data_IF_975967409150
#
_entry.id   IF_975967409150
#
_cell.length_a   1.000
_cell.length_b   1.000
_cell.length_c   1.000
_cell.angle_alpha   90.00
_cell.angle_beta   90.00
_cell.angle_gamma   90.00
#
_symmetry.space_group_name_H-M   'P 1'
#
loop_
_entity.id
_entity.type
_entity.pdbx_description
1 polymer ?
#
# COMPACT_ATOMS: atom_id res chain seq x y z
N UNK A 1 36.35 -14.22 35.42
CA UNK A 1 36.57 -13.06 36.21
C UNK A 1 36.84 -11.77 34.53
N UNK A 2 35.57 -11.23 34.34
CA UNK A 2 36.11 -10.17 33.45
C UNK A 2 36.34 -9.41 34.00
N UNK A 3 37.99 -8.71 33.00
CA UNK A 3 38.32 -7.55 34.29
C UNK A 3 37.49 -6.14 33.37
N UNK A 4 37.79 -5.36 34.49
CA UNK A 4 36.99 -4.04 34.32
C UNK A 4 37.14 -3.10 33.22
N UNK A 5 36.59 -2.93 32.41
CA UNK A 5 36.72 -1.75 31.42
C UNK A 5 37.42 -0.03 31.40
N UNK A 6 37.88 0.00 32.33
CA UNK A 6 38.37 1.07 32.84
C UNK A 6 40.09 1.06 32.52
N UNK A 7 40.69 -0.34 32.41
CA UNK A 7 41.83 -0.59 32.45
C UNK A 7 42.07 -0.48 30.65
N UNK A 8 41.24 -0.30 29.74
CA UNK A 8 41.24 -0.42 28.35
C UNK A 8 42.02 1.03 28.02
N UNK A 9 40.91 2.30 29.15
CA UNK A 9 41.81 3.95 28.73
C UNK A 9 42.99 3.75 28.96
N UNK A 10 43.53 3.28 29.79
CA UNK A 10 45.28 3.65 29.92
C UNK A 10 46.10 3.63 29.00
N UNK A 11 46.02 2.71 28.16
CA UNK A 11 46.76 2.21 27.16
C UNK A 11 46.78 2.55 25.90
N UNK A 12 45.95 2.96 25.40
CA UNK A 12 45.77 3.88 24.08
C UNK A 12 46.16 4.83 24.34
N UNK A 13 47.28 5.84 23.95
CA UNK A 13 47.10 7.35 24.20
C UNK A 13 46.38 7.81 23.04
N UNK A 14 44.95 8.46 23.25
CA UNK A 14 44.25 9.27 22.63
C UNK A 14 44.08 10.41 23.33
N UNK A 15 44.73 11.12 22.61
CA UNK A 15 44.97 12.54 23.08
C UNK A 15 43.44 13.50 22.98
N UNK A 16 42.82 14.16 24.11
CA UNK A 16 41.25 14.58 24.33
C UNK A 16 41.13 15.84 23.42
N UNK A 17 42.05 16.02 22.10
CA UNK A 17 41.39 17.00 21.09
C UNK A 17 42.38 17.32 20.29
N UNK A 18 41.41 16.52 19.29
CA UNK A 18 40.87 17.03 17.68
C UNK A 18 39.91 17.28 17.55
N UNK A 19 40.22 18.76 16.88
CA UNK A 19 38.43 19.62 16.41
C UNK A 19 38.19 18.81 15.11
N UNK A 20 36.79 18.03 15.37
CA UNK A 20 36.04 18.00 14.26
C UNK A 20 35.83 18.72 13.78
N UNK A 21 36.15 18.51 11.70
CA UNK A 21 35.63 19.40 11.27
C UNK A 21 34.57 19.27 10.99
N UNK A 22 33.62 20.14 11.02
CA UNK A 22 32.07 20.18 10.39
C UNK A 22 32.47 20.11 9.36
N UNK A 23 31.51 18.50 9.12
CA UNK A 23 30.73 17.71 7.88
C UNK A 23 29.93 18.59 7.03
N UNK A 24 29.94 19.22 6.15
CA UNK A 24 29.24 20.47 5.48
C UNK A 24 27.62 19.49 5.52
N UNK A 25 26.95 20.09 6.50
CA UNK A 25 25.31 19.91 6.67
C UNK A 25 24.84 19.48 4.80
N UNK A 26 24.47 18.23 4.42
CA UNK A 26 24.07 17.73 3.57
C UNK A 26 22.39 18.19 3.55
N UNK A 27 21.76 18.92 2.02
CA UNK A 27 20.67 19.11 2.64
C UNK A 27 19.63 17.91 2.31
N UNK A 28 18.62 17.78 3.55
CA UNK A 28 17.06 16.98 3.40
C UNK A 28 17.61 15.61 2.90
N UNK A 29 18.17 15.05 4.02
CA UNK A 29 17.45 13.76 4.37
C UNK A 29 16.01 14.07 5.44
N UNK A 30 14.74 13.59 5.09
CA UNK A 30 13.92 13.25 6.15
C UNK A 30 13.43 12.57 7.12
N UNK A 31 15.08 13.43 8.34
CA UNK A 31 14.65 13.04 9.80
C UNK A 31 14.96 13.73 10.17
N UNK A 32 13.91 13.96 10.84
CA UNK A 32 14.02 14.93 12.59
C UNK A 32 15.41 14.79 13.48
N UNK A 33 15.85 15.83 13.55
CA UNK A 33 17.01 14.84 14.30
C UNK A 33 16.80 15.81 15.58
N UNK A 34 16.36 15.14 16.62
CA UNK A 34 16.36 14.93 17.85
C UNK A 34 17.42 14.80 18.95
N UNK A 35 18.11 15.59 19.47
CA UNK A 35 19.43 15.06 20.24
C UNK A 35 19.04 15.10 21.72
N UNK A 36 19.64 13.98 22.16
CA UNK A 36 19.72 13.47 23.79
C UNK A 36 20.93 13.43 24.05
N UNK A 37 21.20 14.40 25.46
CA UNK A 37 22.34 14.10 25.78
C UNK A 37 22.06 13.04 27.20
N UNK A 38 23.20 12.52 26.86
CA UNK A 38 23.53 10.80 27.99
C UNK A 38 25.07 11.25 28.83
N UNK A 39 24.59 11.31 29.82
CA UNK A 39 26.08 11.17 30.50
C UNK A 39 26.45 10.66 31.01
N UNK A 40 28.14 10.36 30.53
CA UNK A 40 28.87 8.97 30.85
C UNK A 40 29.97 9.87 31.57
N UNK A 41 30.42 9.49 32.65
CA UNK A 41 31.81 9.52 33.23
C UNK A 41 31.93 11.32 32.94
N UNK A 42 30.78 12.34 33.38
CA UNK A 42 31.07 13.48 33.59
C UNK A 42 31.13 14.08 31.91
N UNK A 43 31.36 13.46 30.98
CA UNK A 43 30.66 14.09 29.69
C UNK A 43 29.83 14.05 29.24
N UNK A 44 29.03 14.80 28.61
CA UNK A 44 28.09 14.92 27.68
C UNK A 44 28.24 14.47 25.95
N UNK A 45 27.60 13.18 26.08
CA UNK A 45 27.91 12.63 24.73
C UNK A 45 26.76 12.90 23.80
N UNK A 46 26.63 14.00 22.10
CA UNK A 46 25.13 13.90 21.36
C UNK A 46 25.16 12.55 20.68
N UNK A 47 24.36 11.51 21.48
CA UNK A 47 23.90 10.96 20.52
C UNK A 47 22.60 11.14 19.25
N UNK A 48 22.62 10.92 18.12
CA UNK A 48 22.19 11.36 17.14
C UNK A 48 20.93 10.09 16.81
N UNK A 49 19.80 10.31 17.81
CA UNK A 49 18.76 9.68 16.94
C UNK A 49 18.34 9.97 15.92
N UNK A 50 18.25 8.83 14.91
CA UNK A 50 17.67 8.90 13.66
C UNK A 50 16.35 8.17 14.26
N UNK A 51 15.28 9.46 14.28
CA UNK A 51 13.99 9.17 14.48
C UNK A 51 13.68 8.87 12.92
N UNK A 52 13.49 7.58 12.71
CA UNK A 52 12.56 7.54 11.26
C UNK A 52 11.19 7.99 11.18
N UNK A 53 11.17 8.53 9.93
CA UNK A 53 9.78 10.04 9.56
C UNK A 53 9.19 9.15 8.33
N UNK A 54 7.84 8.75 8.49
CA UNK A 54 7.11 8.80 7.76
C UNK A 54 7.65 8.65 6.23
N UNK A 55 7.77 8.05 5.69
CA UNK A 55 8.10 8.07 4.36
C UNK A 55 7.00 7.54 3.40
N UNK A 56 6.85 8.53 2.53
CA UNK A 56 5.82 8.13 1.55
C UNK A 56 6.40 7.05 0.53
N UNK A 57 5.35 6.11 0.49
CA UNK A 57 5.31 4.70 0.09
C UNK A 57 3.96 4.35 -0.47
N UNK A 58 3.66 4.82 -1.94
CA UNK A 58 2.71 3.98 -2.35
C UNK A 58 2.41 3.47 -3.65
N UNK A 59 2.13 2.56 -3.60
CA UNK A 59 2.84 1.36 -5.11
C UNK A 59 0.85 0.83 -5.40
N UNK A 60 0.78 0.86 -6.42
CA UNK A 60 -0.31 -0.01 -7.47
C UNK A 60 -0.18 -0.89 -8.08
N UNK A 61 -0.93 -2.08 -8.18
CA UNK A 61 -0.79 -3.39 -9.28
C UNK A 61 -1.61 -4.08 -9.41
N UNK A 62 -2.13 -4.77 -10.29
CA UNK A 62 -3.01 -5.87 -10.49
C UNK A 62 -2.53 -7.25 -10.42
N UNK A 63 -3.73 -7.93 -9.39
CA UNK A 63 -3.42 -9.31 -9.66
C UNK A 63 -4.16 -10.08 -10.83
N UNK A 64 -3.53 -10.78 -11.68
CA UNK A 64 -3.97 -11.02 -13.04
C UNK A 64 -3.44 -12.79 -12.97
N UNK A 65 -4.97 -13.41 -13.40
CA UNK A 65 -4.42 -14.69 -13.89
C UNK A 65 -2.98 -14.80 -14.83
N UNK A 66 -3.15 -13.97 -15.80
CA UNK A 66 -2.16 -14.01 -16.84
C UNK A 66 -0.97 -14.31 -16.30
N UNK A 67 -0.35 -13.64 -15.27
CA UNK A 67 0.46 -13.22 -14.43
C UNK A 67 0.84 -14.37 -13.90
N UNK A 68 0.24 -15.78 -13.66
CA UNK A 68 -0.02 -16.79 -12.73
C UNK A 68 0.11 -16.07 -11.34
N UNK A 69 -0.81 -15.00 -11.02
CA UNK A 69 -1.49 -14.70 -9.91
C UNK A 69 -2.85 -14.97 -9.77
N UNK A 70 -3.39 -15.53 -8.41
CA UNK A 70 -4.31 -15.82 -7.59
C UNK A 70 -5.17 -14.90 -6.92
N UNK A 71 -6.27 -14.09 -6.67
CA UNK A 71 -6.69 -13.42 -5.57
C UNK A 71 -6.94 -13.81 -4.17
N UNK A 72 -6.98 -15.28 -4.31
CA UNK A 72 -7.39 -16.01 -3.33
C UNK A 72 -6.02 -15.93 -2.72
N UNK A 73 -4.99 -16.65 -3.42
CA UNK A 73 -3.49 -16.70 -2.68
C UNK A 73 -2.98 -15.68 -2.12
N UNK A 74 -3.38 -14.20 -2.80
CA UNK A 74 -3.12 -12.92 -2.65
C UNK A 74 -3.84 -12.40 -1.60
N UNK A 75 -5.05 -12.63 -1.13
CA UNK A 75 -5.55 -12.68 0.09
C UNK A 75 -5.50 -13.46 0.90
N UNK A 76 -4.86 -14.76 0.86
CA UNK A 76 -4.58 -15.42 2.32
C UNK A 76 -2.97 -14.94 2.66
N UNK A 77 -2.37 -14.40 1.46
CA UNK A 77 -1.15 -14.33 2.10
C UNK A 77 -0.93 -12.59 3.00
N UNK A 78 -1.62 -11.51 2.65
CA UNK A 78 -1.81 -11.40 3.21
C UNK A 78 -2.75 -10.49 4.59
N UNK A 79 -3.62 -11.34 4.85
CA UNK A 79 -4.19 -12.07 5.66
C UNK A 79 -3.81 -12.62 6.84
N UNK A 80 -2.58 -13.17 6.42
CA UNK A 80 -2.06 -14.64 7.40
C UNK A 80 -2.53 -15.94 7.43
N UNK A 81 -3.94 -16.22 6.70
CA UNK A 81 -4.65 -17.08 6.81
C UNK A 81 -4.27 -18.10 5.87
N UNK A 82 -5.24 -19.59 5.75
CA UNK A 82 -5.00 -20.48 5.31
C UNK A 82 -6.65 -20.47 4.54
N UNK A 83 -6.14 -20.47 2.97
CA UNK A 83 -7.49 -20.29 1.87
C UNK A 83 -7.64 -21.24 0.56
N UNK A 84 -8.47 -21.72 0.44
CA UNK A 84 -8.65 -22.71 -0.57
C UNK A 84 -9.04 -21.92 -1.56
N UNK A 85 -8.22 -22.02 -3.12
CA UNK A 85 -8.76 -21.68 -4.28
C UNK A 85 -9.55 -22.61 -4.75
N UNK A 86 -10.93 -22.10 -5.00
CA UNK A 86 -11.66 -23.00 -5.47
C UNK A 86 -12.00 -23.57 -7.59
N UNK A 87 -11.06 -22.11 -8.15
CA UNK A 87 -10.88 -22.21 -9.67
C UNK A 87 -10.03 -23.53 -9.31
N UNK A 88 -9.22 -23.67 -8.61
CA UNK A 88 -7.79 -24.76 -9.12
C UNK A 88 -7.49 -25.63 -8.09
N UNK A 89 -8.46 -25.74 -7.16
CA UNK A 89 -8.09 -26.61 -5.94
C UNK A 89 -7.02 -26.22 -5.38
N UNK A 90 -6.30 -25.16 -5.67
CA UNK A 90 -4.80 -24.88 -4.88
C UNK A 90 -5.01 -24.23 -3.15
N UNK A 91 -4.97 -25.06 -1.88
CA UNK A 91 -4.42 -24.28 -1.07
C UNK A 91 -3.30 -24.12 -0.61
N UNK A 92 -3.42 -22.48 -0.05
CA UNK A 92 -2.95 -21.42 0.04
C UNK A 92 -2.25 -21.31 1.34
N UNK A 93 -1.34 -21.47 2.40
CA UNK A 93 -1.47 -21.64 4.34
C UNK A 93 -0.57 -20.72 4.29
N UNK A 94 -0.64 -19.60 5.12
CA UNK A 94 -0.06 -18.45 5.37
C UNK A 94 -0.26 -18.23 7.19
N UNK A 95 -0.54 -19.58 7.37
CA UNK A 95 -1.03 -18.76 9.03
C UNK A 95 0.35 -19.02 9.78
N UNK A 96 1.19 -19.66 9.54
CA UNK A 96 2.50 -18.95 10.10
C UNK A 96 3.28 -17.84 10.15
N UNK A 97 2.88 -17.06 9.01
CA UNK A 97 3.41 -15.47 8.49
C UNK A 97 3.22 -14.85 9.79
N UNK A 98 4.23 -14.36 10.15
CA UNK A 98 4.04 -13.11 11.07
C UNK A 98 3.83 -11.68 10.57
N UNK A 99 3.90 -10.75 11.77
CA UNK A 99 3.47 -9.42 11.38
C UNK A 99 2.46 -8.91 10.59
N UNK A 100 1.29 -10.17 10.57
CA UNK A 100 -0.19 -9.24 10.52
C UNK A 100 -0.44 -8.76 11.83
N UNK A 101 -1.09 -7.43 11.63
CA UNK A 101 -1.40 -7.21 13.42
C UNK A 101 -2.70 -6.53 13.06
N UNK A 102 -3.76 -6.37 11.72
CA UNK A 102 -5.11 -6.32 11.63
C UNK A 102 -5.61 -6.72 9.93
N UNK A 103 -6.43 -7.16 9.86
CA UNK A 103 -7.38 -7.39 8.64
C UNK A 103 -8.24 -7.31 9.11
N UNK A 104 -9.06 -6.68 7.52
CA UNK A 104 -10.60 -6.48 7.49
C UNK A 104 -11.20 -6.21 6.53
N UNK A 105 -12.12 -6.65 6.33
CA UNK A 105 -13.41 -6.30 5.11
C UNK A 105 -14.16 -5.32 5.07
N UNK A 106 -14.02 -4.43 4.18
CA UNK A 106 -15.20 -3.18 3.77
C UNK A 106 -16.24 -3.65 3.02
N UNK A 107 -17.67 -3.12 2.73
CA UNK A 107 -18.09 -3.77 1.96
C UNK A 107 -19.38 -2.58 1.46
N UNK A 108 -19.41 -2.62 0.22
CA UNK A 108 -21.16 -1.55 -0.08
C UNK A 108 -22.13 -1.88 0.62
N UNK A 109 -22.90 -0.94 0.04
CA UNK A 109 -24.03 -1.31 1.09
C UNK A 109 -25.49 -2.48 0.72
N UNK A 110 -24.90 -2.37 -1.02
CA UNK A 110 -25.53 -3.48 -1.37
C UNK A 110 -24.73 -5.29 -1.49
N UNK A 111 -23.50 -5.28 -1.18
CA UNK A 111 -22.63 -6.23 -1.44
C UNK A 111 -23.47 -7.48 -0.53
N UNK A 112 -23.49 -8.94 -0.77
CA UNK A 112 -23.92 -10.00 0.01
C UNK A 112 -23.09 -9.89 1.00
N UNK A 113 -23.79 -9.82 2.50
CA UNK A 113 -23.09 -10.09 3.89
C UNK A 113 -21.89 -11.26 4.04
N UNK A 114 -22.37 -12.36 3.28
CA UNK A 114 -21.51 -13.16 2.69
C UNK A 114 -19.95 -13.04 2.27
N UNK A 115 -19.66 -12.08 1.76
CA UNK A 115 -18.56 -11.64 1.54
C UNK A 115 -17.98 -10.83 2.44
N UNK A 116 -18.15 -10.93 3.62
CA UNK A 116 -17.40 -10.58 5.07
C UNK A 116 -16.53 -11.63 5.11
N UNK A 117 -16.82 -12.99 4.92
CA UNK A 117 -15.45 -14.17 4.77
C UNK A 117 -14.54 -14.38 3.68
N UNK A 118 -13.55 -14.06 4.28
CA UNK A 118 -12.76 -13.34 3.11
C UNK A 118 -12.47 -14.95 1.92
N UNK A 119 -12.56 -16.07 1.86
CA UNK A 119 -13.03 -17.15 1.41
C UNK A 119 -13.95 -16.86 0.29
N UNK A 120 -15.20 -16.82 0.67
CA UNK A 120 -16.60 -16.01 0.17
C UNK A 120 -16.26 -15.13 -1.04
N UNK A 121 -15.54 -14.13 -0.89
CA UNK A 121 -15.38 -12.78 -1.56
C UNK A 121 -14.36 -13.11 -2.86
N UNK A 122 -13.68 -13.76 -2.54
CA UNK A 122 -12.19 -13.75 -3.12
C UNK A 122 -12.21 -15.30 -4.38
N UNK A 123 -12.81 -16.02 -3.70
CA UNK A 123 -13.96 -16.95 -4.57
C UNK A 123 -14.56 -17.08 -5.79
N UNK A 124 -15.48 -16.18 -5.13
CA UNK A 124 -16.16 -15.54 -6.28
C UNK A 124 -16.27 -14.58 -7.21
N UNK A 125 -14.47 -14.21 -7.04
CA UNK A 125 -14.07 -13.53 -7.82
C UNK A 125 -13.72 -14.41 -9.03
N UNK A 126 -12.67 -15.33 -8.41
CA UNK A 126 -11.74 -15.91 -8.84
C UNK A 126 -12.84 -16.74 -9.94
N UNK A 127 -13.99 -17.67 -9.26
CA UNK A 127 -15.40 -18.27 -10.14
C UNK A 127 -15.93 -17.28 -11.14
N UNK A 128 -16.19 -16.15 -11.13
CA UNK A 128 -16.50 -14.90 -12.31
C UNK A 128 -15.83 -14.83 -12.81
N UNK A 129 -14.83 -14.64 -13.06
CA UNK A 129 -13.95 -14.25 -13.63
C UNK A 129 -13.11 -15.19 -14.54
N UNK A 130 -13.70 -15.52 -15.70
CA UNK A 130 -13.19 -16.94 -16.47
C UNK A 130 -12.60 -16.83 -17.54
N UNK A 131 -11.71 -15.84 -18.17
CA UNK A 131 -10.95 -15.30 -18.84
C UNK A 131 -9.22 -15.37 -18.21
N UNK A 132 -8.58 -16.43 -19.20
CA UNK A 132 -7.21 -17.12 -18.51
C UNK A 132 -6.54 -15.87 -18.36
N UNK A 133 -6.57 -14.91 -18.67
CA UNK A 133 -5.69 -13.22 -18.26
C UNK A 133 -6.55 -12.68 -17.72
N UNK A 134 -7.50 -12.95 -17.23
CA UNK A 134 -8.35 -12.22 -16.14
C UNK A 134 -7.65 -11.39 -15.46
N UNK A 135 -7.93 -9.59 -15.18
CA UNK A 135 -7.83 -9.11 -13.93
C UNK A 135 -8.79 -9.21 -12.81
N UNK A 136 -7.99 -9.52 -11.49
CA UNK A 136 -8.89 -10.55 -10.61
C UNK A 136 -8.91 -9.04 -9.51
N UNK A 137 -8.10 -8.43 -9.04
CA UNK A 137 -8.05 -7.84 -7.69
C UNK A 137 -7.16 -7.09 -8.58
N UNK A 138 -7.33 -5.23 -7.86
CA UNK A 138 -6.56 -3.92 -7.65
C UNK A 138 -5.76 -4.36 -6.21
N UNK A 139 -4.11 -3.96 -6.36
CA UNK A 139 -3.69 -3.94 -5.23
C UNK A 139 -3.38 -2.75 -4.62
N UNK A 140 -3.08 -2.37 -3.63
CA UNK A 140 -2.18 -1.30 -2.87
C UNK A 140 -1.51 -1.45 -2.05
N UNK A 141 -0.30 -1.16 -1.76
CA UNK A 141 0.96 -1.24 -0.83
C UNK A 141 1.06 0.36 -0.43
N UNK A 142 0.77 0.57 0.78
CA UNK A 142 0.72 1.93 1.29
C UNK A 142 1.65 2.04 2.68
N UNK A 143 2.66 3.10 2.93
CA UNK A 143 3.25 2.76 4.43
C UNK A 143 2.32 3.75 5.47
N UNK A 144 2.32 3.33 6.32
CA UNK A 144 1.50 3.94 7.48
C UNK A 144 2.69 4.58 8.52
N UNK A 145 2.56 6.03 8.93
CA UNK A 145 2.63 7.03 9.70
C UNK A 145 3.31 5.93 11.63
N UNK A 146 4.51 5.85 11.55
CA UNK A 146 5.13 5.36 12.84
C UNK A 146 4.53 6.22 14.29
N UNK A 147 4.10 7.60 13.66
CA UNK A 147 3.67 8.53 15.19
C UNK A 147 2.36 8.56 14.87
N UNK A 148 1.61 7.92 14.56
CA UNK A 148 0.46 7.41 15.11
C UNK A 148 0.13 5.92 15.73
N UNK A 149 -0.61 5.89 16.57
CA UNK A 149 -1.06 4.50 17.14
C UNK A 149 -1.70 3.34 16.46
N UNK A 150 -1.76 2.20 17.01
CA UNK A 150 -2.22 1.11 16.14
C UNK A 150 -3.60 1.51 15.07
N UNK A 151 -4.46 2.00 16.66
CA UNK A 151 -5.92 2.28 16.57
C UNK A 151 -5.85 3.34 15.46
N UNK A 152 -5.22 4.29 15.95
CA UNK A 152 -5.12 6.03 14.10
C UNK A 152 -4.39 5.03 12.91
N UNK A 153 -3.51 4.19 12.72
CA UNK A 153 -3.62 3.68 11.69
C UNK A 153 -4.53 2.82 10.98
N UNK A 154 -5.46 1.83 12.06
CA UNK A 154 -6.23 1.42 11.04
C UNK A 154 -7.65 2.20 11.39
N UNK A 155 -7.62 3.49 11.87
CA UNK A 155 -9.08 4.54 11.12
C UNK A 155 -8.60 4.95 9.89
N UNK A 156 -7.38 5.58 9.86
CA UNK A 156 -6.54 6.16 8.44
C UNK A 156 -7.41 4.99 7.66
N UNK A 157 -6.96 4.22 7.73
CA UNK A 157 -7.19 3.34 6.39
C UNK A 157 -8.12 2.84 6.04
N UNK A 158 -9.26 3.18 6.98
CA UNK A 158 -10.69 2.77 7.21
C UNK A 158 -11.26 3.78 6.47
N UNK A 159 -10.69 5.13 6.54
CA UNK A 159 -11.42 6.32 6.38
C UNK A 159 -10.89 6.67 4.95
N UNK A 160 -9.77 6.32 4.69
CA UNK A 160 -9.54 6.31 3.35
C UNK A 160 -10.21 5.44 2.23
N UNK A 161 -9.95 3.75 2.79
CA UNK A 161 -11.20 3.26 2.19
C UNK A 161 -12.27 3.08 1.74
N UNK A 162 -13.01 3.54 2.91
CA UNK A 162 -14.22 4.50 3.04
C UNK A 162 -14.65 4.86 1.96
N UNK A 163 -14.09 6.61 2.07
CA UNK A 163 -14.08 7.51 0.66
C UNK A 163 -13.93 6.98 -0.53
N UNK A 164 -12.67 6.34 -0.95
CA UNK A 164 -12.17 6.39 -2.21
C UNK A 164 -12.23 5.22 -2.53
N UNK A 165 -12.86 3.84 -1.99
CA UNK A 165 -13.40 2.51 -2.99
C UNK A 165 -14.81 2.11 -2.29
N UNK A 166 -15.05 1.74 -1.07
CA UNK A 166 -16.32 1.42 -0.69
C UNK A 166 -17.68 2.64 -1.34
N UNK A 167 -17.31 3.67 -0.94
CA UNK A 167 -18.49 4.70 -1.69
C UNK A 167 -18.84 4.89 -3.07
N UNK A 168 -17.53 3.96 -3.92
CA UNK A 168 -17.82 3.73 -5.36
C UNK A 168 -18.00 2.31 -5.80
N UNK A 169 -18.44 1.44 -4.78
CA UNK A 169 -19.10 0.03 -4.98
C UNK A 169 -18.21 -0.77 -4.94
N UNK A 170 -17.01 -0.26 -4.71
CA UNK A 170 -15.74 -1.56 -4.43
C UNK A 170 -15.90 -2.26 -3.23
N UNK A 171 -15.97 -3.46 -3.33
CA UNK A 171 -15.56 -4.59 -2.10
C UNK A 171 -14.08 -4.14 -1.75
N UNK A 172 -13.36 -3.61 -0.56
CA UNK A 172 -11.83 -3.72 0.48
C UNK A 172 -11.70 -4.78 1.08
N UNK A 173 -10.58 -5.57 0.91
CA UNK A 173 -10.36 -6.64 1.90
C UNK A 173 -8.56 -6.15 2.59
N UNK A 174 -8.43 -5.32 3.57
CA UNK A 174 -7.42 -4.63 3.51
C UNK A 174 -6.64 -5.52 5.02
N UNK A 175 -5.01 -5.66 4.88
CA UNK A 175 -4.23 -6.25 5.97
C UNK A 175 -3.39 -5.10 6.12
N UNK A 176 -3.00 -4.90 8.30
CA UNK A 176 -1.85 -4.08 7.99
C UNK A 176 -0.46 -4.87 8.66
N UNK A 177 0.63 -4.71 8.35
CA UNK A 177 1.47 -5.18 9.09
C UNK A 177 2.98 -4.64 9.32
N UNK A 178 3.04 -5.27 10.49
CA UNK A 178 4.18 -4.80 11.34
C UNK A 178 4.85 -5.46 12.08
N UNK A 179 6.26 -5.59 11.84
CA UNK A 179 7.02 -6.60 12.36
C UNK A 179 8.15 -5.95 13.38
N UNK A 180 7.88 -5.17 13.90
CA UNK A 180 8.61 -3.72 14.86
C UNK A 180 9.91 -3.52 14.34
N UNK A 181 10.11 -3.54 12.84
CA UNK A 181 11.22 -3.02 12.18
C UNK A 181 11.10 -1.28 11.85
N UNK A 182 9.89 -0.89 12.39
CA UNK A 182 9.73 0.93 12.24
C UNK A 182 9.08 1.05 10.80
N UNK A 183 8.74 0.30 10.23
CA UNK A 183 8.24 0.06 8.76
C UNK A 183 6.56 -0.52 8.56
N UNK A 184 6.12 -0.26 9.27
CA UNK A 184 4.43 -0.23 9.89
C UNK A 184 3.54 -0.10 7.99
N UNK A 185 3.06 -1.05 7.21
CA UNK A 185 2.43 -1.07 6.16
C UNK A 185 1.08 -1.63 5.96
N UNK A 186 0.30 -0.83 5.12
CA UNK A 186 -1.28 -1.39 4.73
C UNK A 186 -1.28 -2.30 3.24
N UNK A 187 -1.57 -3.17 3.13
CA UNK A 187 -2.05 -4.13 1.71
C UNK A 187 -3.63 -3.77 1.53
N UNK A 188 -4.20 -2.98 0.73
CA UNK A 188 -5.34 -3.46 0.11
C UNK A 188 -5.34 -3.80 -1.41
N UNK A 189 -6.24 -5.10 -1.05
CA UNK A 189 -7.09 -5.41 -2.18
C UNK A 189 -8.51 -5.03 -2.27
N UNK A 190 -8.83 -4.90 -3.97
CA UNK A 190 -9.91 -4.46 -4.42
C UNK A 190 -10.80 -4.94 -5.48
N UNK A 191 -11.87 -5.33 -5.63
CA UNK A 191 -12.64 -6.04 -6.59
C UNK A 191 -12.48 -4.93 -7.65
N UNK A 192 -12.31 -5.56 -9.00
CA UNK A 192 -12.59 -4.51 -10.19
C UNK A 192 -14.08 -5.34 -10.72
N UNK A 193 -14.90 -5.46 -10.33
CA UNK A 193 -16.07 -5.46 -10.68
C UNK A 193 -17.34 -5.13 -10.34
N UNK A 194 -17.82 -3.98 -10.75
CA UNK A 194 -19.50 -3.59 -9.71
C UNK A 194 -20.31 -4.82 -9.50
N UNK A 195 -21.14 -4.59 -7.91
CA UNK A 195 -22.16 -5.42 -8.05
C UNK A 195 -23.26 -4.12 -8.30
N UNK A 196 -24.23 -5.41 -8.55
CA UNK A 196 -26.05 -4.66 -8.69
C UNK A 196 -26.58 -4.82 -7.35
N UNK A 197 -27.64 -3.84 -7.47
CA UNK A 197 -28.35 -3.83 -6.28
C UNK A 197 -28.73 -4.86 -5.31
N UNK A 198 -28.57 -6.09 -6.60
CA UNK A 198 -29.59 -7.72 -5.72
C UNK A 198 -27.83 -8.36 -5.10
N UNK A 199 -26.31 -7.48 -5.19
CA UNK A 199 -25.30 -8.04 -4.78
C UNK A 199 -24.33 -9.06 -6.16
N UNK A 200 -24.98 -8.86 -7.09
CA UNK A 200 -24.45 -9.66 -8.11
C UNK A 200 -23.73 -9.10 -8.99
N UNK A 201 -22.23 -9.74 -9.18
CA UNK A 201 -21.54 -8.99 -10.41
C UNK A 201 -22.22 -9.11 -11.44
N UNK A 202 -21.82 -7.37 -12.00
CA UNK A 202 -22.03 -7.05 -12.91
C UNK A 202 -21.10 -6.70 -14.31
N UNK A 203 -20.81 -6.50 -15.73
CA UNK A 203 -20.24 -5.75 -16.19
C UNK A 203 -19.27 -5.06 -16.03
N UNK A 204 -18.12 -5.03 -16.15
CA UNK A 204 -17.02 -4.01 -15.71
C UNK A 204 -16.78 -3.10 -17.26
N UNK A 205 -17.63 -3.39 -18.23
CA UNK A 205 -17.07 -3.07 -19.75
C UNK A 205 -18.02 -3.63 -20.94
N UNK A 206 -18.69 -2.57 -21.56
CA UNK A 206 -19.66 -3.28 -22.68
C UNK A 206 -18.69 -2.74 -24.01
N UNK A 207 -19.10 -3.81 -24.98
CA UNK A 207 -18.97 -3.33 -26.72
C UNK A 207 -19.59 -2.53 -27.27
N UNK A 208 -19.48 -1.02 -27.50
CA UNK A 208 -20.65 -0.36 -28.47
C UNK A 208 -19.82 -0.33 -30.06
N UNK A 209 -21.06 -0.11 -30.56
CA UNK A 209 -20.29 -0.16 -32.16
C UNK A 209 -19.84 1.14 -33.05
N UNK A 210 -18.52 1.22 -33.24
CA UNK A 210 -18.25 2.11 -33.97
C UNK A 210 -19.21 2.60 -35.36
N UNK A 211 -19.67 3.95 -35.10
CA UNK A 211 -21.01 4.42 -36.30
C UNK A 211 -20.26 5.50 -37.44
N UNK A 212 -20.60 5.03 -38.25
CA UNK A 212 -20.06 6.26 -39.50
C UNK A 212 -20.79 7.70 -39.48
N UNK A 213 -20.63 8.72 -40.32
CA UNK A 213 -21.44 9.55 -40.34
C UNK A 213 -22.94 9.80 -40.59
N UNK A 214 -23.38 8.27 -41.17
CA UNK A 214 -24.64 8.09 -41.77
C UNK A 214 -25.53 7.60 -40.21
N UNK A 215 -24.77 7.40 -39.29
CA UNK A 215 -25.04 6.51 -38.11
C UNK A 215 -25.07 5.00 -38.37
N UNK A 216 -24.55 4.65 -39.38
CA UNK A 216 -24.50 2.90 -39.56
C UNK A 216 -23.69 2.23 -39.24
N UNK A 217 -23.42 1.11 -39.16
CA UNK A 217 -22.19 0.14 -38.16
C UNK A 217 -21.24 0.51 -39.28
N UNK A 218 -19.79 0.66 -38.88
CA UNK A 218 -18.31 0.77 -39.67
C UNK A 218 -17.96 -0.94 -39.73
N UNK A 219 -17.72 -1.53 -41.03
CA UNK A 219 -17.48 -3.12 -41.26
C UNK A 219 -16.04 -2.55 -41.49
N UNK A 220 -15.03 -3.59 -40.61
CA UNK A 220 -13.97 -3.78 -40.74
C UNK A 220 -13.59 -4.58 -42.62
N UNK A 221 -12.10 -4.63 -43.40
CA UNK A 221 -11.83 -5.70 -44.15
C UNK A 221 -12.13 -7.06 -44.02
N UNK A 222 -12.34 -7.70 -42.69
CA UNK A 222 -12.57 -9.13 -41.91
C UNK A 222 -14.00 -9.49 -42.41
N UNK A 223 -14.80 -8.50 -42.67
CA UNK A 223 -16.19 -8.50 -42.82
C UNK A 223 -16.89 -8.52 -41.18
N UNK A 224 -16.15 -8.10 -40.20
CA UNK A 224 -16.62 -7.79 -38.53
C UNK A 224 -16.90 -6.44 -38.24
N UNK A 225 -18.36 -6.29 -37.53
CA UNK A 225 -18.42 -4.56 -37.03
C UNK A 225 -17.39 -4.07 -36.51
N UNK A 226 -17.04 -2.71 -36.70
CA UNK A 226 -15.56 -2.13 -35.65
C UNK A 226 -16.49 -2.00 -34.74
N UNK A 227 -15.71 -1.71 -33.45
CA UNK A 227 -16.47 -2.03 -32.05
C UNK A 227 -14.86 -1.34 -31.41
N UNK A 228 -15.71 -0.29 -29.90
CA UNK A 228 -14.36 -0.15 -29.15
C UNK A 228 -15.46 -0.13 -27.84
N UNK A 229 -14.72 -0.43 -26.71
CA UNK A 229 -14.81 -1.03 -25.24
C UNK A 229 -15.28 0.32 -24.61
N UNK A 230 -15.72 0.28 -23.66
CA UNK A 230 -16.52 1.57 -22.95
C UNK A 230 -16.58 1.07 -21.36
N UNK A 231 -15.80 1.68 -20.74
CA UNK A 231 -15.53 1.42 -19.02
C UNK A 231 -16.59 1.73 -18.45
N UNK A 232 -17.57 1.02 -17.84
CA UNK A 232 -19.11 1.06 -16.99
C UNK A 232 -18.55 1.78 -15.17
N UNK A 233 -17.43 1.73 -15.13
CA UNK A 233 -17.37 1.72 -13.71
C UNK A 233 -16.19 3.15 -13.62
N UNK A 234 -15.74 3.60 -14.63
CA UNK A 234 -14.66 4.32 -14.39
C UNK A 234 -13.67 4.06 -13.55
N UNK A 235 -12.84 3.07 -12.96
CA UNK A 235 -12.65 2.25 -11.94
C UNK A 235 -11.28 2.48 -12.66
N UNK A 236 -11.04 2.49 -13.89
CA UNK A 236 -9.91 1.81 -14.37
C UNK A 236 -9.66 2.75 -15.12
N UNK A 237 -9.75 4.11 -14.76
CA UNK A 237 -9.34 5.29 -15.49
C UNK A 237 -8.16 5.97 -14.85
N UNK A 238 -7.14 6.31 -15.75
CA UNK A 238 -5.95 6.50 -15.46
C UNK A 238 -5.74 7.36 -14.34
N UNK A 239 -6.85 8.41 -14.23
CA UNK A 239 -6.30 9.63 -13.30
C UNK A 239 -6.60 9.05 -11.93
N UNK A 240 -7.36 7.87 -11.77
CA UNK A 240 -7.73 7.72 -10.45
C UNK A 240 -6.18 7.14 -9.69
N UNK A 241 -5.75 6.82 -10.28
CA UNK A 241 -4.13 6.63 -9.64
C UNK A 241 -3.42 7.68 -8.80
N UNK A 242 -3.51 8.71 -9.48
CA UNK A 242 -3.04 10.00 -9.24
C UNK A 242 -3.57 10.99 -8.41
N UNK A 243 -5.19 10.68 -8.36
CA UNK A 243 -6.11 11.10 -7.01
C UNK A 243 -6.33 9.87 -5.76
N UNK A 244 -5.74 8.90 -6.29
CA UNK A 244 -5.50 7.82 -4.41
C UNK A 244 -4.53 8.40 -4.03
N UNK A 245 -3.57 8.17 -4.82
CA UNK A 245 -2.46 9.05 -4.28
C UNK A 245 -2.12 9.81 -3.30
N UNK A 246 -2.42 11.18 -4.19
CA UNK A 246 -2.94 12.36 -3.54
C UNK A 246 -3.73 12.16 -2.54
N UNK A 247 -5.21 11.89 -2.40
CA UNK A 247 -5.95 11.64 -1.20
C UNK A 247 -4.98 10.51 -0.48
N UNK A 248 -4.26 9.45 -0.18
CA UNK A 248 -3.64 8.51 0.66
C UNK A 248 -2.66 9.75 1.51
N UNK A 249 -2.15 10.99 0.86
CA UNK A 249 -0.73 12.29 0.96
C UNK A 249 -1.72 12.72 2.24
N UNK A 250 -2.91 13.31 1.67
CA UNK A 250 -4.02 13.94 2.56
C UNK A 250 -4.63 13.83 3.13
N UNK A 251 -5.19 12.61 3.28
CA UNK A 251 -5.78 11.58 4.99
C UNK A 251 -4.68 11.45 5.79
N UNK A 252 -3.61 10.57 4.95
CA UNK A 252 -2.32 10.40 6.09
C UNK A 252 -1.78 11.79 6.59
N UNK A 253 -1.97 13.13 6.15
CA UNK A 253 -1.28 14.57 6.90
C UNK A 253 -2.69 15.23 7.86
N UNK A 254 -3.82 14.82 7.66
CA UNK A 254 -4.59 15.09 8.39
C UNK A 254 -4.59 14.50 9.81
N UNK A 255 -4.81 13.01 9.84
CA UNK A 255 -4.30 12.15 11.02
C UNK A 255 -3.35 12.52 11.66
N UNK A 256 -2.03 12.90 11.04
CA UNK A 256 -0.72 13.52 11.41
C UNK A 256 -0.91 14.24 12.59
N UNK A 257 -1.50 16.05 11.93
CA UNK A 257 -2.30 16.96 12.26
C UNK A 257 -2.86 16.91 13.75
N UNK A 258 -4.09 15.71 13.25
CA UNK A 258 -5.28 15.37 14.57
C UNK A 258 -4.50 15.36 15.90
N UNK A 259 -3.04 14.19 15.71
CA UNK A 259 -2.88 13.67 16.60
C UNK A 259 -1.54 14.37 16.77
N UNK A 260 -0.81 15.79 16.73
CA UNK A 260 -0.12 16.79 17.29
C UNK A 260 1.43 16.59 16.47
N UNK A 261 1.63 15.58 15.46
CA UNK A 261 2.72 15.11 14.94
C UNK A 261 3.11 16.38 13.82
N UNK A 262 4.22 17.19 13.70
CA UNK A 262 4.42 18.05 12.21
C UNK A 262 4.79 17.52 11.13
N UNK A 263 4.99 16.34 11.30
CA UNK A 263 5.55 15.29 10.36
C UNK A 263 4.71 15.75 9.04
N UNK A 264 4.74 15.29 8.05
CA UNK A 264 3.89 15.67 6.63
C UNK A 264 5.15 14.29 5.66
N UNK A 265 3.73 14.00 4.78
CA UNK A 265 4.33 13.37 3.54
C UNK A 265 3.39 14.13 2.12
N UNK A 266 4.79 13.77 1.18
CA UNK A 266 3.93 14.34 -0.18
C UNK A 266 4.27 13.09 -1.09
N UNK A 267 3.08 13.23 -2.01
CA UNK A 267 2.29 12.46 -2.86
C UNK A 267 3.20 12.60 -4.35
N UNK A 268 3.95 13.47 -4.40
CA UNK A 268 4.40 14.24 -5.64
C UNK A 268 6.25 13.17 -5.79
N UNK A 269 6.74 13.34 -6.89
CA UNK A 269 7.70 12.81 -6.97
C UNK A 269 8.90 13.44 -6.21
N UNK A 270 10.10 13.53 -6.17
CA UNK A 270 11.33 14.14 -6.21
C UNK A 270 11.27 15.04 -7.16
N UNK A 271 11.43 14.64 -8.46
CA UNK A 271 11.74 15.96 -9.41
C UNK A 271 10.26 16.61 -9.52
N UNK A 272 9.07 16.24 -9.46
CA UNK A 272 7.89 17.55 -9.44
C UNK A 272 8.22 18.40 -7.91
N UNK A 273 9.14 18.29 -7.32
CA UNK A 273 9.22 18.61 -5.85
C UNK A 273 10.49 19.58 -5.99
N UNK A 274 11.49 19.63 -7.05
CA UNK A 274 12.44 20.26 -7.30
C UNK A 274 13.86 19.88 -6.41
N UNK A 275 13.63 18.45 -6.05
CA UNK A 275 14.37 17.68 -5.16
C UNK A 275 15.21 16.84 -5.96
N UNK A 276 16.65 17.09 -5.98
CA UNK A 276 17.48 16.78 -7.20
C UNK A 276 18.18 15.49 -6.40
N UNK A 277 17.59 14.64 -5.80
CA UNK A 277 17.51 13.22 -4.96
C UNK A 277 17.17 11.73 -5.72
N UNK A 278 17.84 10.87 -6.67
CA UNK A 278 17.82 9.19 -6.75
C UNK A 278 16.48 8.96 -6.27
N UNK A 279 15.26 8.43 -6.43
CA UNK A 279 14.34 7.59 -5.53
C UNK A 279 14.90 6.33 -5.03
N UNK A 280 15.28 6.11 -3.80
CA UNK A 280 15.15 4.86 -2.82
C UNK A 280 15.05 3.56 -3.65
N UNK A 281 15.40 2.76 -4.66
CA UNK A 281 14.61 1.26 -5.04
C UNK A 281 14.69 0.61 -4.02
N UNK A 282 13.57 0.11 -4.10
CA UNK A 282 12.86 -1.20 -3.14
C UNK A 282 13.31 -2.37 -3.87
N UNK A 283 14.80 -2.72 -3.11
CA UNK A 283 15.35 -4.06 -3.32
C UNK A 283 14.83 -5.40 -2.12
N UNK A 284 13.51 -5.91 -3.37
CA UNK A 284 12.74 -7.07 -2.25
C UNK A 284 13.99 -8.09 -1.72
N UNK A 285 13.17 -8.49 -0.81
CA UNK A 285 13.85 -9.75 0.19
C UNK A 285 14.73 -10.83 -1.19
N UNK A 286 15.50 -11.40 -1.19
CA UNK A 286 15.75 -12.12 -1.69
C UNK A 286 15.65 -13.38 -1.53
#
# INVERSE_FOLDING_TARGET
PRAPIWRLCRNKGLHPLRRFAAIPAHPQKQYTRRWRLYHFCGFYYPIREVIPIAIYHWNIGIVSRGKGKSAVAAAAYRSGEKLTNEWDGMTHDYTRKGGVVHTEIMLPPHAPPSFSDRSTLWNSVELYEKAGNAQLAREIDAALPIELSREEQIRLVREYCSSQFVSRGMCVDFAIHDTDSGNPHCHIMLTMRPLDERGTWTAKSKKEYDLDENGERIRLPSGRYKTHKIDLTGWNDKDNTLLWRKAWADYTNDFLERNGSPERIDHRSNAERGIDEIPTVHMGVA
#
